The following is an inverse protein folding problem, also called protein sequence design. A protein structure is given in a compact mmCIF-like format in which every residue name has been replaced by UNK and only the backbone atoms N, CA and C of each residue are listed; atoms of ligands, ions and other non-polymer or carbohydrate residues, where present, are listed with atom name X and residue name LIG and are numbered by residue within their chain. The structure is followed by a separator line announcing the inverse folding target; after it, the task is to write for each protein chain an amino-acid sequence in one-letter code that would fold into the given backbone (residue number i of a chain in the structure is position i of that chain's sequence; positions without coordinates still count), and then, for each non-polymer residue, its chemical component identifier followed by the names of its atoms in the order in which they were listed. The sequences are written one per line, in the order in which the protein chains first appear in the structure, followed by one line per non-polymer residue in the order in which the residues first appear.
data_IF_784779939780
#
_entry.id   IF_784779939780
#
_cell.length_a   1.000
_cell.length_b   1.000
_cell.length_c   1.000
_cell.angle_alpha   90.00
_cell.angle_beta   90.00
_cell.angle_gamma   90.00
#
_symmetry.space_group_name_H-M   'P 1'
#
loop_
_entity.id
_entity.type
_entity.pdbx_description
1 polymer ?
#
# COMPACT_ATOMS: atom_id res chain seq x y z
N UNK A 1 -9.50 -21.56 1.41
CA UNK A 1 -8.16 -21.35 1.29
C UNK A 1 -6.97 -21.66 1.79
N UNK A 2 -5.64 -22.19 1.65
CA UNK A 2 -5.14 -23.46 1.99
C UNK A 2 -4.68 -22.85 3.54
N UNK A 3 -5.32 -23.47 4.83
CA UNK A 3 -4.68 -23.35 5.87
C UNK A 3 -3.35 -23.37 6.60
N UNK A 4 -2.77 -24.50 5.94
CA UNK A 4 -1.31 -24.88 5.57
C UNK A 4 -0.27 -23.83 5.78
N UNK A 5 -0.75 -22.78 4.60
CA UNK A 5 0.05 -21.34 4.90
C UNK A 5 0.04 -20.21 5.25
N UNK A 6 -1.41 -20.22 6.78
CA UNK A 6 -1.48 -19.06 7.16
C UNK A 6 -1.60 -19.61 8.30
N UNK A 7 -1.20 -20.92 9.04
CA UNK A 7 -1.49 -21.06 10.53
C UNK A 7 -1.16 -20.38 11.67
N UNK A 8 -0.07 -19.46 11.44
CA UNK A 8 -0.11 -17.89 12.64
C UNK A 8 -0.74 -17.36 12.38
N UNK A 9 -1.52 -16.90 11.35
CA UNK A 9 -3.02 -16.47 11.38
C UNK A 9 -3.98 -16.87 11.53
N UNK A 10 -4.20 -18.21 11.86
CA UNK A 10 -4.99 -19.18 12.62
C UNK A 10 -4.95 -19.54 14.01
N UNK A 11 -4.01 -18.67 14.60
CA UNK A 11 -3.89 -18.64 15.86
C UNK A 11 -4.96 -17.74 16.83
N UNK A 12 -4.83 -16.28 16.10
CA UNK A 12 -6.16 -15.39 16.35
C UNK A 12 -7.50 -15.74 15.92
N UNK A 13 -8.66 -16.06 17.00
CA UNK A 13 -9.80 -15.81 16.52
C UNK A 13 -10.98 -15.23 15.80
N UNK A 14 -10.08 -13.58 16.44
CA UNK A 14 -10.87 -12.45 15.82
C UNK A 14 -10.77 -12.71 14.10
N UNK A 15 -9.27 -13.10 13.66
CA UNK A 15 -8.97 -13.18 11.85
C UNK A 15 -9.66 -14.43 11.65
N UNK A 16 -10.07 -15.33 12.09
CA UNK A 16 -10.80 -16.81 11.83
C UNK A 16 -11.84 -16.08 11.50
N UNK A 17 -12.69 -15.65 12.23
CA UNK A 17 -14.08 -14.93 12.53
C UNK A 17 -13.91 -13.68 11.73
N UNK A 18 -13.46 -13.13 11.20
CA UNK A 18 -13.17 -12.09 9.79
C UNK A 18 -13.13 -13.12 8.35
N UNK A 19 -12.07 -13.99 8.64
CA UNK A 19 -12.39 -14.92 7.47
C UNK A 19 -13.52 -16.17 7.10
N UNK A 20 -14.14 -16.24 8.13
CA UNK A 20 -15.40 -16.77 7.67
C UNK A 20 -16.89 -15.81 7.45
N UNK A 21 -16.71 -15.11 7.84
CA UNK A 21 -17.98 -13.57 7.44
C UNK A 21 -17.01 -12.41 6.61
N UNK A 22 -16.20 -12.44 6.23
CA UNK A 22 -15.50 -11.40 5.21
C UNK A 22 -16.36 -10.53 4.30
N UNK A 23 -17.52 -10.84 4.04
CA UNK A 23 -18.20 -9.77 3.31
C UNK A 23 -19.37 -9.15 4.88
N UNK A 24 -18.71 -9.47 5.96
CA UNK A 24 -19.02 -8.74 7.12
C UNK A 24 -18.54 -6.94 7.21
N UNK A 25 -16.86 -6.79 7.26
CA UNK A 25 -16.13 -6.06 7.22
C UNK A 25 -17.09 -5.03 5.79
N UNK A 26 -16.84 -5.65 4.95
CA UNK A 26 -17.37 -4.12 3.89
C UNK A 26 -18.65 -3.63 4.19
N UNK A 27 -19.69 -4.48 4.25
CA UNK A 27 -20.92 -4.21 4.76
C UNK A 27 -21.16 -3.40 6.23
N UNK A 28 -20.20 -3.55 7.11
CA UNK A 28 -20.40 -2.37 7.71
C UNK A 28 -19.15 -1.33 8.10
N UNK A 29 -18.68 -1.49 6.74
CA UNK A 29 -17.92 -0.09 6.58
C UNK A 29 -18.93 0.49 6.29
N UNK A 30 -19.49 0.19 4.74
CA UNK A 30 -20.40 0.78 4.15
C UNK A 30 -21.64 1.58 5.22
N UNK A 31 -22.45 0.69 6.19
CA UNK A 31 -23.09 1.45 7.01
C UNK A 31 -22.26 2.87 7.86
N UNK A 32 -21.36 1.98 8.34
CA UNK A 32 -20.71 3.52 9.32
C UNK A 32 -20.55 4.75 8.50
N UNK A 33 -19.79 4.33 7.12
CA UNK A 33 -20.00 5.47 6.25
C UNK A 33 -21.11 6.54 5.87
N UNK A 34 -22.01 5.59 5.62
CA UNK A 34 -23.44 6.30 5.93
C UNK A 34 -23.81 6.72 6.48
N UNK A 35 -24.10 6.42 7.65
CA UNK A 35 -23.90 7.11 9.36
C UNK A 35 -23.28 8.20 9.27
N UNK A 36 -22.20 8.16 9.23
CA UNK A 36 -21.19 9.60 9.57
C UNK A 36 -21.34 10.69 8.89
N UNK A 37 -21.88 10.15 6.88
CA UNK A 37 -22.87 11.31 6.29
C UNK A 37 -24.08 11.75 6.93
N UNK A 38 -24.68 10.82 7.67
CA UNK A 38 -26.14 11.37 8.17
C UNK A 38 -25.59 12.72 9.26
N UNK A 39 -24.90 12.26 10.04
CA UNK A 39 -24.27 12.80 11.69
C UNK A 39 -23.71 14.08 10.92
N UNK A 40 -22.73 14.29 9.87
CA UNK A 40 -22.29 15.48 9.33
C UNK A 40 -23.29 16.26 9.07
N UNK A 41 -24.39 15.78 8.06
CA UNK A 41 -25.54 16.39 7.68
C UNK A 41 -26.02 17.59 8.87
N UNK A 42 -26.13 16.84 9.90
CA UNK A 42 -26.64 17.50 10.99
C UNK A 42 -25.93 18.17 11.75
N UNK A 43 -24.42 17.92 12.30
CA UNK A 43 -23.72 18.32 13.12
C UNK A 43 -22.91 19.31 12.25
N UNK A 44 -22.71 19.57 11.34
CA UNK A 44 -21.59 20.37 10.47
C UNK A 44 -22.30 20.48 8.93
N UNK A 45 -23.70 21.27 8.73
CA UNK A 45 -24.05 21.57 8.07
C UNK A 45 -23.72 21.86 6.48
N UNK A 46 -22.76 22.83 7.38
CA UNK A 46 -21.63 23.55 5.96
C UNK A 46 -20.77 23.04 5.46
N UNK A 47 -20.47 21.52 5.61
CA UNK A 47 -19.75 20.56 4.65
C UNK A 47 -20.85 20.14 3.18
N UNK A 48 -22.03 20.64 3.64
CA UNK A 48 -23.03 19.71 2.23
C UNK A 48 -23.00 18.74 1.75
N UNK A 49 -22.92 17.77 3.10
CA UNK A 49 -22.32 16.41 2.41
C UNK A 49 -23.74 15.82 3.51
N UNK A 50 -24.24 14.17 3.06
CA UNK A 50 -25.18 13.73 3.42
C UNK A 50 -24.67 11.80 3.31
N UNK A 51 -25.18 11.01 3.73
CA UNK A 51 -25.32 9.88 4.18
C UNK A 51 -25.19 9.08 2.75
N UNK A 52 -25.96 8.95 2.24
CA UNK A 52 -25.68 8.35 0.76
C UNK A 52 -24.68 9.31 -0.47
N UNK A 53 -24.16 10.45 -0.42
CA UNK A 53 -23.19 11.38 -0.87
C UNK A 53 -22.00 10.17 -0.63
N UNK A 54 -21.75 10.35 1.08
CA UNK A 54 -20.22 9.87 1.63
C UNK A 54 -20.22 8.02 1.30
N UNK A 55 -21.69 7.34 1.13
CA UNK A 55 -21.30 5.89 0.91
C UNK A 55 -21.27 5.78 -0.92
N UNK A 56 -21.72 6.56 -1.48
CA UNK A 56 -21.12 6.70 -2.36
C UNK A 56 -19.57 6.89 -3.01
N UNK A 57 -19.18 8.40 -2.52
CA UNK A 57 -17.96 8.33 -2.86
C UNK A 57 -16.91 7.77 -1.79
N UNK A 58 -17.63 7.65 -0.10
CA UNK A 58 -16.32 7.45 0.83
C UNK A 58 -16.36 5.36 0.11
N UNK A 59 -17.39 4.60 0.05
CA UNK A 59 -17.26 3.94 -0.17
C UNK A 59 -17.15 3.46 -1.53
N UNK A 60 -17.93 3.18 -2.21
CA UNK A 60 -18.11 2.72 -4.00
C UNK A 60 -17.46 3.24 -4.79
N UNK A 61 -17.19 4.76 -4.67
CA UNK A 61 -16.06 5.00 -5.59
C UNK A 61 -14.91 4.98 -5.13
N UNK A 62 -14.26 4.87 -3.91
CA UNK A 62 -13.06 5.14 -3.44
C UNK A 62 -12.76 3.22 -3.74
N UNK A 63 -13.84 2.30 -3.87
CA UNK A 63 -13.06 0.90 -3.32
C UNK A 63 -13.02 0.68 -4.99
N UNK A 64 -13.75 1.36 -6.08
CA UNK A 64 -13.06 1.03 -7.27
C UNK A 64 -11.88 1.47 -7.84
N UNK A 65 -11.79 2.69 -7.28
CA UNK A 65 -9.93 3.34 -7.58
C UNK A 65 -8.85 2.78 -6.76
N UNK A 66 -9.30 1.96 -5.65
CA UNK A 66 -8.14 1.70 -5.02
C UNK A 66 -7.92 0.03 -5.62
N UNK A 67 -9.21 -0.41 -5.95
CA UNK A 67 -8.83 -1.88 -7.26
C UNK A 67 -8.28 -1.48 -8.13
N UNK A 68 -8.62 -0.01 -9.22
CA UNK A 68 -7.54 -0.11 -10.14
C UNK A 68 -5.94 0.59 -10.02
N UNK A 69 -5.76 1.05 -8.88
CA UNK A 69 -4.59 1.06 -8.51
C UNK A 69 -3.88 0.33 -8.27
N UNK A 70 -4.74 -0.79 -7.25
CA UNK A 70 -3.76 -2.21 -7.07
C UNK A 70 -3.73 -3.27 -8.13
N UNK A 71 -4.47 -2.95 -9.72
CA UNK A 71 -4.18 -3.59 -10.74
C UNK A 71 -3.13 -3.45 -11.56
N UNK A 72 -2.76 -1.76 -11.16
CA UNK A 72 -2.07 -1.15 -12.09
C UNK A 72 -0.61 -1.22 -11.36
N UNK A 73 -0.50 -1.35 -9.92
CA UNK A 73 0.95 -1.66 -9.84
C UNK A 73 1.41 -3.31 -10.59
N UNK A 74 0.27 -4.21 -10.25
CA UNK A 74 0.94 -5.57 -10.75
C UNK A 74 1.00 -5.79 -12.73
N UNK A 75 -0.24 -4.75 -13.09
CA UNK A 75 0.36 -4.57 -14.37
C UNK A 75 1.46 -3.79 -15.29
N UNK A 76 1.01 -2.16 -14.99
CA UNK A 76 1.61 -1.35 -15.44
C UNK A 76 3.18 -1.15 -15.33
N UNK A 77 3.82 -1.89 -13.56
CA UNK A 77 4.72 -1.65 -12.97
C UNK A 77 5.38 -2.66 -13.54
N UNK A 78 5.03 -3.52 -14.62
CA UNK A 78 5.80 -4.61 -15.07
C UNK A 78 5.95 -4.50 -16.98
N UNK A 79 5.04 -3.04 -17.23
CA UNK A 79 5.59 -2.56 -18.20
C UNK A 79 6.34 -1.32 -18.45
N UNK A 80 5.99 -0.59 -17.69
CA UNK A 80 6.03 1.11 -17.62
C UNK A 80 7.45 1.25 -16.43
N UNK A 81 8.60 1.70 -16.76
CA UNK A 81 9.29 1.87 -15.40
C UNK A 81 10.92 1.57 -15.84
N UNK A 82 11.81 1.42 -15.15
CA UNK A 82 13.01 1.36 -14.88
C UNK A 82 13.77 0.11 -14.02
N UNK A 83 13.89 -1.04 -14.57
CA UNK A 83 14.66 -1.89 -13.76
C UNK A 83 15.91 -1.76 -13.22
N UNK A 84 15.97 -1.40 -11.93
CA UNK A 84 17.20 -1.40 -11.08
C UNK A 84 18.05 -3.17 -11.19
N UNK A 85 17.39 -3.16 -10.40
CA UNK A 85 17.89 -4.98 -10.16
C UNK A 85 17.43 -6.14 -10.94
N UNK A 86 17.88 -7.02 -11.75
CA UNK A 86 17.79 -8.37 -12.23
C UNK A 86 16.95 -9.05 -11.76
N UNK A 87 15.51 -9.36 -11.56
CA UNK A 87 14.67 -9.51 -10.83
C UNK A 87 13.97 -11.10 -11.68
N UNK A 88 13.59 -11.94 -11.40
CA UNK A 88 12.89 -13.14 -12.18
C UNK A 88 11.85 -13.20 -12.73
N UNK A 89 10.96 -11.71 -12.70
CA UNK A 89 9.60 -10.97 -13.33
C UNK A 89 10.24 -9.70 -14.02
N UNK A 90 9.30 -8.93 -14.62
CA UNK A 90 9.55 -7.75 -15.45
C UNK A 90 9.36 -6.89 -14.38
N UNK A 91 9.41 -6.65 -13.62
CA UNK A 91 9.15 -5.26 -12.26
C UNK A 91 10.00 -4.18 -12.73
N UNK A 92 9.44 -2.89 -12.13
CA UNK A 92 10.02 -1.84 -12.98
C UNK A 92 9.64 -0.84 -11.76
N UNK A 93 10.52 0.04 -11.28
CA UNK A 93 9.83 1.31 -10.78
C UNK A 93 9.78 2.41 -11.57
N UNK A 94 8.56 3.00 -10.64
CA UNK A 94 8.47 4.02 -11.71
C UNK A 94 7.57 5.28 -10.80
N UNK A 95 8.05 6.76 -10.95
CA UNK A 95 7.62 7.36 -9.78
C UNK A 95 6.25 8.27 -9.91
N UNK A 96 5.81 7.93 -11.20
CA UNK A 96 4.48 8.42 -11.36
C UNK A 96 3.38 7.52 -10.65
N UNK A 97 3.89 5.97 -11.00
CA UNK A 97 3.11 4.96 -10.23
C UNK A 97 3.08 5.43 -8.84
N UNK A 98 4.34 5.38 -8.05
CA UNK A 98 4.87 5.09 -6.94
C UNK A 98 3.83 6.73 -6.19
N UNK A 99 3.64 7.89 -6.62
CA UNK A 99 2.82 8.97 -6.33
C UNK A 99 1.75 8.77 -6.18
N UNK A 100 0.84 7.79 -7.30
CA UNK A 100 -0.30 7.40 -7.02
C UNK A 100 -0.50 6.55 -6.17
N UNK A 101 -0.11 5.56 -6.05
CA UNK A 101 0.18 4.27 -4.96
C UNK A 101 0.55 4.70 -3.96
N UNK A 102 0.94 5.45 -3.74
CA UNK A 102 1.52 5.67 -2.02
C UNK A 102 2.83 5.08 -2.04
N UNK A 103 3.63 4.85 -2.72
CA UNK A 103 4.82 4.10 -2.83
C UNK A 103 5.22 2.70 -3.45
N UNK A 104 3.81 2.25 -3.96
CA UNK A 104 4.37 1.19 -4.50
C UNK A 104 4.95 1.14 -5.77
N UNK A 105 4.74 2.07 -6.25
CA UNK A 105 5.55 2.32 -7.83
C UNK A 105 7.12 1.51 -7.80
N UNK A 106 7.32 1.81 -6.71
CA UNK A 106 9.01 1.08 -6.35
C UNK A 106 9.04 -0.63 -6.47
N UNK A 107 8.63 -0.42 -7.51
CA UNK A 107 8.00 -2.30 -7.69
C UNK A 107 9.37 -3.42 -7.65
N UNK A 108 10.20 -2.64 -8.64
CA UNK A 108 11.64 -3.51 -8.89
C UNK A 108 12.10 -3.53 -7.60
N UNK A 109 11.87 -2.80 -6.55
CA UNK A 109 12.99 -2.47 -5.57
C UNK A 109 12.13 -3.64 -4.39
N UNK A 110 10.79 -3.42 -4.70
CA UNK A 110 9.90 -4.34 -3.88
C UNK A 110 10.09 -5.81 -4.19
N UNK A 111 10.06 -6.37 -5.63
CA UNK A 111 10.30 -7.80 -5.84
C UNK A 111 11.90 -8.11 -5.92
N UNK A 112 12.89 -7.22 -5.28
CA UNK A 112 14.33 -7.92 -5.01
C UNK A 112 14.74 -7.96 -3.57
N UNK A 113 13.56 -7.41 -2.80
CA UNK A 113 13.18 -7.49 -1.77
C UNK A 113 12.03 -6.99 -0.66
N UNK A 114 11.00 -8.30 -1.01
CA UNK A 114 9.41 -8.08 -0.35
C UNK A 114 9.38 -7.92 1.10
N UNK A 115 10.58 -8.03 1.78
CA UNK A 115 10.49 -8.78 3.53
C UNK A 115 10.95 -6.99 3.74
N UNK A 116 11.43 -5.73 2.82
CA UNK A 116 11.24 -4.25 3.69
C UNK A 116 9.80 -3.60 3.41
N UNK A 117 9.54 -2.97 4.70
CA UNK A 117 8.92 -1.96 4.44
C UNK A 117 8.53 -1.11 3.72
N UNK A 118 9.38 -0.87 3.57
CA UNK A 118 10.25 0.86 2.65
C UNK A 118 10.44 0.35 1.44
N UNK A 119 9.81 0.28 0.12
CA UNK A 119 9.98 0.32 -0.86
C UNK A 119 10.63 1.37 -2.05
N UNK A 120 10.79 2.41 -1.14
CA UNK A 120 12.05 3.48 -2.01
C UNK A 120 13.14 3.44 -1.50
N UNK A 121 14.03 2.76 -1.85
CA UNK A 121 15.20 2.30 -1.42
C UNK A 121 16.25 3.93 -1.27
N UNK A 122 15.65 4.80 -1.83
CA UNK A 122 16.92 5.80 -2.23
C UNK A 122 15.93 7.09 -1.56
N UNK A 123 17.29 8.06 -1.14
CA UNK A 123 16.06 9.25 -0.30
C UNK A 123 15.46 10.14 -0.72
N UNK A 124 15.51 10.07 -2.64
CA UNK A 124 14.86 10.65 -3.39
C UNK A 124 13.41 9.75 -3.92
N UNK A 125 13.22 8.88 -3.60
CA UNK A 125 12.29 7.78 -3.85
C UNK A 125 11.10 7.80 -2.65
N UNK A 126 10.24 8.87 -3.40
CA UNK A 126 9.36 8.97 -2.40
C UNK A 126 8.45 7.92 -1.80
N UNK A 127 8.17 7.78 -1.00
CA UNK A 127 7.24 6.52 -0.17
C UNK A 127 6.39 6.85 0.81
N UNK A 128 5.44 7.09 0.55
CA UNK A 128 4.28 8.17 1.70
C UNK A 128 3.90 6.90 2.59
N UNK A 129 3.48 5.60 2.35
CA UNK A 129 3.17 4.61 3.15
C UNK A 129 4.55 4.56 3.75
N UNK A 130 5.55 4.09 3.75
CA UNK A 130 6.45 4.50 4.69
C UNK A 130 6.76 5.57 5.50
N UNK A 131 6.46 6.61 5.13
CA UNK A 131 6.58 8.10 5.73
C UNK A 131 5.53 8.09 6.81
N UNK A 132 4.05 7.33 6.56
CA UNK A 132 3.08 7.24 7.58
C UNK A 132 3.08 6.58 8.61
N UNK A 133 4.06 4.89 8.09
CA UNK A 133 4.22 3.89 9.19
C UNK A 133 5.35 4.50 9.95
N UNK A 134 6.31 5.30 9.63
CA UNK A 134 7.33 5.43 10.33
C UNK A 134 7.01 6.74 11.18
N UNK A 135 5.94 7.12 11.50
CA UNK A 135 5.36 8.71 12.16
C UNK A 135 4.59 7.89 13.30
N UNK A 136 3.78 6.39 12.36
CA UNK A 136 2.61 5.39 13.88
C UNK A 136 4.03 5.19 14.43
N UNK A 137 5.55 4.86 14.16
CA UNK A 137 5.95 3.83 14.77
C UNK A 137 6.47 4.67 15.82
N UNK A 138 6.95 5.79 15.61
CA UNK A 138 7.58 6.94 16.75
C UNK A 138 6.48 7.38 18.17
N UNK A 139 5.09 6.94 17.11
CA UNK A 139 3.68 7.41 18.66
C UNK A 139 3.57 5.84 18.89
N UNK A 140 4.40 4.61 18.78
CA UNK A 140 3.98 3.28 19.58
C UNK A 140 2.95 2.32 19.30
N UNK A 141 2.79 3.05 17.97
CA UNK A 141 1.44 2.35 17.44
C UNK A 141 2.09 0.96 16.27
N UNK A 142 2.80 1.16 16.05
CA UNK A 142 3.07 0.30 14.90
C UNK A 142 4.97 -0.01 15.12
N UNK A 143 5.26 -1.69 15.50
CA UNK A 143 6.69 -1.71 15.61
C UNK A 143 7.06 -2.38 14.89
N UNK A 144 8.10 -3.07 14.87
CA UNK A 144 9.35 -3.82 14.44
C UNK A 144 9.23 -3.50 12.36
N UNK A 145 9.27 -2.63 12.52
CA UNK A 145 9.47 -2.08 10.91
C UNK A 145 10.46 -2.84 10.25
N UNK A 146 10.53 -3.72 9.30
CA UNK A 146 11.66 -4.33 8.70
C UNK A 146 12.35 -3.52 7.86
N UNK A 147 13.81 -2.94 8.45
CA UNK A 147 14.33 -2.18 7.33
C UNK A 147 14.72 -2.77 6.37
N UNK A 148 15.50 -1.87 5.22
CA UNK A 148 15.99 -2.24 3.77
C UNK A 148 17.74 -2.63 4.48
N UNK A 149 18.06 -4.05 4.22
CA UNK A 149 19.50 -4.56 4.41
C UNK A 149 20.72 -3.82 4.24
N UNK A 150 21.62 -3.99 4.62
CA UNK A 150 22.78 -3.54 4.67
C UNK A 150 23.37 -3.37 3.30
N UNK A 151 23.39 -5.24 2.82
CA UNK A 151 23.98 -5.43 1.78
C UNK A 151 22.86 -4.63 0.39
N UNK A 152 21.67 -4.85 0.78
CA UNK A 152 20.60 -4.27 -0.67
C UNK A 152 21.00 -2.79 -0.94
N UNK A 153 21.04 -2.00 -0.01
CA UNK A 153 21.47 -0.84 0.10
C UNK A 153 23.06 -0.59 -0.38
N UNK A 154 24.05 -1.25 -0.40
CA UNK A 154 25.16 -1.54 -1.17
C UNK A 154 24.72 -1.37 -2.61
N UNK A 155 24.57 -2.88 -2.54
CA UNK A 155 24.27 -3.12 -4.28
C UNK A 155 23.31 -1.93 -4.52
N UNK A 156 22.13 -1.88 -4.44
CA UNK A 156 21.62 -0.13 -5.01
C UNK A 156 22.48 1.23 -5.23
N UNK A 157 23.32 1.28 -4.58
CA UNK A 157 24.26 2.42 -4.63
C UNK A 157 25.72 2.18 -5.89
N UNK A 158 25.60 0.73 -5.53
CA UNK A 158 26.72 0.33 -7.01
C UNK A 158 25.80 0.62 -8.41
N UNK A 159 24.44 -0.19 -8.33
CA UNK A 159 24.21 -0.35 -9.60
C UNK A 159 24.19 1.29 -9.73
N UNK A 160 23.54 2.06 -9.17
CA UNK A 160 23.25 3.63 -9.74
C UNK A 160 24.48 4.27 -10.23
N UNK A 161 25.64 3.83 -9.53
CA UNK A 161 27.41 4.51 -9.87
C UNK A 161 27.56 4.16 -11.34
N UNK A 162 27.25 2.77 -11.62
CA UNK A 162 27.39 1.94 -12.74
C UNK A 162 26.93 2.55 -13.90
N UNK A 163 25.77 3.06 -13.48
CA UNK A 163 24.30 3.52 -14.69
C UNK A 163 24.94 4.86 -14.97
N UNK A 164 25.58 5.84 -14.00
CA UNK A 164 26.08 7.21 -14.44
C UNK A 164 27.41 6.85 -14.88
N UNK A 165 28.07 6.12 -15.03
CA UNK A 165 29.09 5.71 -15.81
C UNK A 165 29.16 5.46 -17.51
N UNK A 166 27.68 4.89 -17.61
CA UNK A 166 27.40 4.62 -18.94
C UNK A 166 26.79 5.80 -19.82
N UNK A 167 26.12 6.82 -19.14
CA UNK A 167 25.80 8.02 -19.83
C UNK A 167 26.61 8.94 -20.28
#
# INVERSE_FOLDING_TARGET
MDERRVRDWLKFPELKFINRFDSLVPAAAAVLIYLLGEALAVWAPGLGTNGLQLLVWGFFISTVCLFHATVSINSLSHVWGKRRFETDDDSRNNFWLALITLGEGWHNNHHRWPQSVRQGFRWYEIDITWYGLWVLSKLGIVWDLNPIPAHIKKETRELDKQRRKRK
#
